data_IF_089104543788
#
_entry.id   IF_089104543788
#
_cell.length_a   1.000
_cell.length_b   1.000
_cell.length_c   1.000
_cell.angle_alpha   90.00
_cell.angle_beta   90.00
_cell.angle_gamma   90.00
#
_symmetry.space_group_name_H-M   'P 1'
#
loop_
_entity.id
_entity.type
_entity.pdbx_description
1 polymer ?
#
# COMPACT_ATOMS: atom_id res chain seq x y z
N UNK A 1 -13.49 6.98 -16.80
CA UNK A 1 -12.67 8.37 -17.22
C UNK A 1 -11.70 7.17 -16.79
N UNK A 2 -10.27 6.81 -17.20
CA UNK A 2 -9.33 6.11 -16.77
C UNK A 2 -8.47 7.12 -16.11
N UNK A 3 -7.94 7.50 -14.65
CA UNK A 3 -7.02 8.18 -14.36
C UNK A 3 -5.46 8.01 -14.84
N UNK A 4 -5.19 8.74 -14.89
CA UNK A 4 -3.84 8.97 -15.89
C UNK A 4 -2.97 8.93 -14.69
N UNK A 5 -1.99 8.37 -14.29
CA UNK A 5 -1.23 9.18 -13.40
C UNK A 5 -0.44 9.72 -13.74
N UNK A 6 -0.06 9.81 -14.72
CA UNK A 6 1.32 10.66 -15.65
C UNK A 6 0.72 10.91 -17.21
N UNK A 7 0.79 12.22 -17.57
CA UNK A 7 0.57 12.49 -19.02
C UNK A 7 1.39 12.71 -19.66
N UNK A 8 2.85 12.68 -19.05
CA UNK A 8 4.47 12.67 -19.86
C UNK A 8 5.09 11.64 -20.09
N UNK A 9 4.23 10.13 -19.67
CA UNK A 9 4.87 9.05 -20.09
C UNK A 9 4.21 7.98 -21.73
N UNK A 10 5.60 7.96 -22.04
CA UNK A 10 5.17 7.00 -22.93
C UNK A 10 5.65 5.69 -22.63
N UNK A 11 4.82 4.73 -22.90
CA UNK A 11 5.19 3.62 -21.93
C UNK A 11 4.79 2.14 -23.30
N UNK A 12 5.96 1.09 -23.27
CA UNK A 12 5.75 0.33 -24.14
C UNK A 12 5.47 -1.15 -23.08
N UNK A 13 4.78 -1.94 -23.34
CA UNK A 13 4.59 -2.77 -22.51
C UNK A 13 4.43 -4.50 -23.23
N UNK A 14 4.71 -5.70 -22.73
CA UNK A 14 4.46 -6.42 -23.40
C UNK A 14 4.35 -7.57 -22.24
N UNK A 15 3.24 -8.26 -22.15
CA UNK A 15 2.64 -9.48 -21.73
C UNK A 15 2.73 -10.91 -22.13
N UNK A 16 3.14 -12.13 -21.51
CA UNK A 16 3.03 -12.95 -21.91
C UNK A 16 2.13 -14.17 -20.87
N UNK A 17 0.98 -14.74 -21.05
CA UNK A 17 0.59 -15.64 -20.32
C UNK A 17 0.97 -16.96 -20.18
N UNK A 18 1.14 -17.81 -19.22
CA UNK A 18 0.96 -19.82 -19.23
C UNK A 18 0.21 -20.16 -18.46
N UNK A 19 -1.04 -20.56 -18.65
CA UNK A 19 -1.86 -20.76 -17.97
C UNK A 19 -2.01 -22.45 -17.86
N UNK A 20 -2.51 -22.91 -17.04
CA UNK A 20 -2.66 -24.25 -17.22
C UNK A 20 -3.61 -25.00 -16.05
N UNK A 21 -5.03 -25.39 -16.33
CA UNK A 21 -5.94 -25.18 -15.91
C UNK A 21 -6.56 -26.91 -14.84
N UNK A 22 -5.46 -27.40 -15.54
CA UNK A 22 -5.89 -28.85 -14.88
C UNK A 22 -4.60 -29.53 -14.37
N UNK A 23 -4.39 -30.07 -13.36
CA UNK A 23 -3.15 -31.18 -12.98
C UNK A 23 -3.51 -32.36 -12.86
N UNK A 24 -3.16 -33.55 -12.82
CA UNK A 24 -2.92 -35.02 -12.47
C UNK A 24 -3.92 -34.88 -11.25
N UNK A 25 -4.53 -36.13 -10.81
CA UNK A 25 -5.23 -36.37 -9.73
C UNK A 25 -4.60 -36.35 -8.81
N UNK A 26 -3.53 -36.82 -8.30
CA UNK A 26 -2.36 -37.06 -7.86
C UNK A 26 -1.82 -35.81 -7.05
N UNK A 27 -2.21 -34.85 -8.15
CA UNK A 27 -1.29 -33.34 -7.59
C UNK A 27 -2.02 -32.74 -6.65
N UNK A 28 -1.25 -32.34 -5.70
CA UNK A 28 -2.23 -31.16 -4.63
C UNK A 28 -2.21 -29.66 -5.22
N UNK A 29 -2.03 -29.43 -6.63
CA UNK A 29 -2.04 -28.50 -7.10
C UNK A 29 -3.35 -28.17 -8.21
N UNK A 30 -4.55 -27.58 -8.27
CA UNK A 30 -5.94 -27.63 -9.21
C UNK A 30 -5.52 -27.00 -10.08
N UNK A 31 -4.96 -26.11 -10.55
CA UNK A 31 -4.36 -25.15 -11.43
C UNK A 31 -3.41 -24.14 -11.25
N UNK A 32 -2.91 -23.79 -12.35
CA UNK A 32 -1.70 -22.49 -12.30
C UNK A 32 -1.50 -21.34 -13.79
N UNK A 33 -1.87 -19.73 -13.00
CA UNK A 33 -1.66 -18.95 -13.85
C UNK A 33 -0.07 -18.57 -14.08
N UNK A 34 0.32 -18.14 -14.83
CA UNK A 34 1.75 -17.33 -14.77
C UNK A 34 1.61 -16.38 -16.05
N UNK A 35 2.49 -14.92 -15.25
CA UNK A 35 2.51 -14.18 -16.41
C UNK A 35 4.33 -13.60 -16.46
N UNK A 36 5.04 -13.24 -17.55
CA UNK A 36 6.28 -12.53 -17.73
C UNK A 36 5.64 -11.18 -18.22
N UNK A 37 5.81 -10.08 -17.70
CA UNK A 37 5.71 -9.01 -18.46
C UNK A 37 7.30 -8.44 -18.58
N UNK A 38 7.22 -7.23 -19.71
CA UNK A 38 8.30 -6.76 -20.30
C UNK A 38 8.12 -5.32 -20.15
N UNK A 39 8.19 -4.41 -19.71
CA UNK A 39 8.19 -3.17 -19.74
C UNK A 39 9.42 -1.76 -19.76
N UNK A 40 9.20 -1.31 -20.68
CA UNK A 40 9.87 0.21 -20.83
C UNK A 40 8.97 1.55 -20.63
N UNK A 41 9.55 2.44 -20.40
CA UNK A 41 8.86 3.96 -20.34
C UNK A 41 9.92 4.77 -20.55
N UNK A 42 9.76 6.29 -21.10
CA UNK A 42 9.93 7.39 -20.95
C UNK A 42 9.27 8.15 -21.25
N UNK A 43 9.98 9.40 -20.47
CA UNK A 43 8.80 10.56 -20.50
C UNK A 43 9.30 11.75 -22.26
N UNK A 44 7.93 12.21 -22.47
CA UNK A 44 7.92 12.89 -23.42
C UNK A 44 8.77 13.76 -23.98
N UNK A 45 9.94 13.94 -23.41
CA UNK A 45 11.10 14.84 -23.16
C UNK A 45 12.30 14.13 -23.67
N UNK A 46 12.04 12.66 -23.91
CA UNK A 46 12.93 11.83 -23.62
C UNK A 46 13.98 11.07 -22.69
N UNK A 47 13.49 11.31 -21.25
CA UNK A 47 13.90 10.95 -20.37
C UNK A 47 13.92 9.40 -20.14
N UNK A 48 14.52 8.40 -20.15
CA UNK A 48 14.40 7.37 -20.23
C UNK A 48 14.16 7.06 -18.64
N UNK A 49 13.06 6.16 -18.20
CA UNK A 49 12.44 5.65 -16.69
C UNK A 49 13.02 4.20 -17.03
N UNK A 50 13.15 3.82 -15.72
CA UNK A 50 13.26 1.97 -15.36
C UNK A 50 12.83 1.35 -16.45
N UNK A 51 13.42 0.69 -17.64
CA UNK A 51 13.32 -0.69 -17.86
C UNK A 51 13.02 -2.35 -16.82
N UNK A 52 12.45 -3.14 -17.33
CA UNK A 52 12.18 -4.16 -16.86
C UNK A 52 11.01 -5.43 -16.73
N UNK A 53 11.57 -5.83 -15.83
CA UNK A 53 10.55 -7.25 -15.94
C UNK A 53 9.96 -7.84 -15.26
N UNK A 54 9.04 -8.26 -14.93
CA UNK A 54 7.86 -8.71 -13.91
C UNK A 54 6.84 -9.68 -14.49
N UNK A 55 7.46 -11.11 -13.29
CA UNK A 55 6.94 -12.25 -13.25
C UNK A 55 5.94 -12.44 -12.06
N UNK A 56 4.64 -13.31 -12.60
CA UNK A 56 4.05 -13.82 -11.10
C UNK A 56 3.69 -14.84 -11.61
N UNK A 57 3.27 -15.78 -10.40
CA UNK A 57 3.02 -16.75 -10.93
C UNK A 57 2.31 -17.88 -9.44
N UNK A 58 0.84 -17.54 -10.05
CA UNK A 58 -0.36 -17.91 -8.87
C UNK A 58 -0.71 -19.40 -8.88
N UNK A 59 -0.73 -20.35 -7.66
CA UNK A 59 -1.05 -21.86 -8.04
C UNK A 59 -2.21 -21.91 -6.51
N UNK A 60 -3.38 -22.03 -7.89
CA UNK A 60 -4.66 -23.05 -6.43
C UNK A 60 -4.07 -24.42 -6.00
N UNK A 61 -4.63 -24.49 -5.02
CA UNK A 61 -4.43 -25.74 -4.43
C UNK A 61 -5.75 -26.46 -4.85
N UNK A 62 -5.98 -27.60 -4.66
CA UNK A 62 -7.19 -28.44 -4.56
C UNK A 62 -8.22 -28.16 -3.80
N UNK A 63 -7.59 -28.02 -1.84
CA UNK A 63 -8.39 -27.08 -1.30
C UNK A 63 -9.02 -26.13 -1.21
N UNK A 64 -8.87 -25.27 -2.54
CA UNK A 64 -9.03 -23.77 -2.73
C UNK A 64 -8.46 -23.00 -2.27
N UNK A 65 -7.32 -23.31 -1.51
CA UNK A 65 -6.00 -22.27 -0.94
C UNK A 65 -5.22 -21.51 -2.32
N UNK A 66 -4.41 -20.55 -1.85
CA UNK A 66 -4.04 -19.87 -3.03
C UNK A 66 -2.39 -19.52 -2.63
N UNK A 67 -1.88 -19.33 -3.53
CA UNK A 67 -0.08 -19.31 -2.97
C UNK A 67 0.60 -18.46 -4.33
N UNK A 68 0.57 -17.44 -4.07
CA UNK A 68 1.37 -16.07 -5.23
C UNK A 68 2.98 -16.03 -5.30
N UNK A 69 3.19 -16.17 -5.90
CA UNK A 69 5.09 -15.44 -5.69
C UNK A 69 5.41 -14.56 -7.04
N UNK A 70 5.51 -13.46 -6.85
CA UNK A 70 5.71 -12.30 -7.83
C UNK A 70 7.29 -11.98 -7.80
N UNK A 71 7.78 -11.22 -8.95
CA UNK A 71 9.16 -11.08 -8.63
C UNK A 71 9.17 -9.38 -9.89
N UNK A 72 9.57 -8.82 -9.76
CA UNK A 72 10.21 -7.43 -10.53
C UNK A 72 11.60 -7.37 -10.30
N UNK A 73 12.20 -6.97 -11.59
CA UNK A 73 13.49 -6.55 -11.83
C UNK A 73 13.25 -5.03 -12.42
N UNK A 74 14.23 -4.14 -11.91
CA UNK A 74 14.40 -2.83 -12.69
C UNK A 74 15.27 -2.83 -12.72
N UNK A 75 16.02 -2.13 -14.27
CA UNK A 75 17.45 -1.45 -14.33
C UNK A 75 17.53 -0.05 -13.72
N UNK A 76 18.64 0.66 -13.67
CA UNK A 76 18.50 2.09 -13.31
C UNK A 76 18.10 2.92 -14.40
N UNK A 77 17.63 4.24 -13.99
CA UNK A 77 16.72 4.99 -14.59
C UNK A 77 16.51 6.30 -14.14
N UNK A 78 15.81 6.91 -14.08
CA UNK A 78 15.44 8.56 -13.85
C UNK A 78 14.40 8.38 -13.46
N UNK A 79 13.94 8.84 -12.20
CA UNK A 79 12.83 9.46 -11.73
C UNK A 79 12.26 10.67 -10.95
N UNK A 80 11.40 10.95 -11.80
CA UNK A 80 10.97 12.61 -11.59
C UNK A 80 9.80 12.74 -10.24
N UNK A 81 9.57 11.81 -9.95
CA UNK A 81 8.09 11.54 -8.86
C UNK A 81 9.04 11.93 -7.38
N UNK A 82 10.21 11.88 -7.31
CA UNK A 82 10.89 12.49 -5.89
C UNK A 82 11.05 13.96 -5.92
N UNK A 83 11.00 14.39 -6.92
CA UNK A 83 11.87 15.75 -6.91
C UNK A 83 10.89 16.51 -7.39
N UNK A 84 9.94 16.00 -7.36
CA UNK A 84 7.76 16.94 -7.92
C UNK A 84 8.47 17.62 -9.26
N UNK A 85 9.52 17.25 -10.10
CA UNK A 85 9.49 17.53 -11.54
C UNK A 85 9.87 19.50 -10.85
N UNK A 86 10.93 19.45 -9.95
CA UNK A 86 11.35 20.79 -9.66
C UNK A 86 12.45 21.35 -10.71
N UNK A 87 12.63 22.55 -10.96
CA UNK A 87 13.07 23.15 -12.16
C UNK A 87 14.74 23.11 -12.47
N UNK A 88 15.13 22.69 -10.19
CA UNK A 88 16.48 22.52 -10.14
C UNK A 88 17.24 21.56 -10.39
N UNK A 89 16.15 20.42 -9.90
CA UNK A 89 15.92 19.11 -10.40
C UNK A 89 15.08 18.39 -10.39
N UNK A 90 15.11 17.95 -12.22
CA UNK A 90 13.46 17.55 -12.62
C UNK A 90 13.86 16.33 -12.37
N UNK A 91 14.58 15.71 -12.24
CA UNK A 91 14.86 14.43 -11.64
C UNK A 91 15.26 13.63 -10.36
N UNK A 92 15.29 12.62 -10.03
CA UNK A 92 17.19 11.52 -9.93
C UNK A 92 17.00 10.33 -10.09
N UNK A 93 18.68 10.49 -10.21
CA UNK A 93 19.06 8.80 -11.08
C UNK A 93 18.85 7.62 -10.03
N UNK A 94 17.96 6.78 -10.48
CA UNK A 94 17.34 5.34 -9.45
C UNK A 94 18.29 4.44 -9.90
N UNK A 95 18.41 3.59 -8.38
CA UNK A 95 19.40 2.67 -8.74
C UNK A 95 18.21 1.22 -9.34
N UNK A 96 18.90 -0.01 -9.65
CA UNK A 96 18.76 -0.94 -10.21
C UNK A 96 17.33 -1.36 -8.60
N UNK A 97 15.91 -1.70 -9.02
CA UNK A 97 15.05 -2.57 -8.21
C UNK A 97 15.01 -3.70 -8.20
N UNK A 98 15.13 -4.49 -7.12
CA UNK A 98 14.82 -5.96 -7.23
C UNK A 98 13.35 -6.13 -6.02
N UNK A 99 12.40 -6.67 -6.44
CA UNK A 99 11.25 -6.81 -5.83
C UNK A 99 10.77 -7.93 -5.78
N UNK A 100 10.58 -9.08 -4.35
CA UNK A 100 10.18 -10.51 -4.39
C UNK A 100 9.16 -10.48 -3.32
N UNK A 101 7.90 -10.98 -3.76
CA UNK A 101 6.93 -11.00 -2.93
C UNK A 101 6.30 -12.39 -2.97
N UNK A 102 5.85 -13.22 -1.83
CA UNK A 102 5.06 -14.30 -1.48
C UNK A 102 3.31 -13.93 -0.59
N UNK A 103 2.98 -14.48 -1.14
CA UNK A 103 1.29 -13.97 -1.09
C UNK A 103 0.64 -15.24 -0.71
N UNK A 104 0.01 -15.50 0.50
CA UNK A 104 -1.12 -16.74 0.73
C UNK A 104 -2.26 -16.43 0.98
N UNK A 105 -3.28 -17.22 0.54
CA UNK A 105 -4.40 -17.22 0.62
C UNK A 105 -5.12 -18.47 1.24
N UNK A 106 -5.91 -18.49 2.57
CA UNK A 106 -6.42 -19.40 3.10
C UNK A 106 -8.31 -20.08 2.29
N UNK A 107 -8.51 -21.31 1.58
CA UNK A 107 -10.32 -21.12 1.28
C UNK A 107 -10.93 -20.45 3.46
N UNK A 108 -12.42 -20.49 3.08
CA UNK A 108 -13.06 -20.59 4.33
C UNK A 108 -12.78 -22.34 4.99
N UNK A 109 -12.14 -22.38 5.66
CA UNK A 109 -12.13 -23.46 6.61
C UNK A 109 -13.42 -23.36 7.80
N UNK A 110 -14.35 -23.85 7.94
CA UNK A 110 -15.59 -23.84 8.52
C UNK A 110 -16.29 -22.18 8.45
N UNK A 111 -15.53 -21.36 9.42
CA UNK A 111 -15.76 -19.80 9.77
C UNK A 111 -14.79 -18.93 10.16
N UNK A 112 -14.05 -19.40 9.32
CA UNK A 112 -12.48 -19.18 8.96
C UNK A 112 -11.78 -18.91 8.01
N UNK A 113 -11.12 -17.75 7.43
CA UNK A 113 -10.02 -17.67 6.68
C UNK A 113 -8.74 -16.90 6.89
N UNK A 114 -7.89 -16.87 6.09
CA UNK A 114 -6.42 -16.47 6.69
C UNK A 114 -5.87 -16.12 5.36
N UNK A 115 -4.92 -14.62 5.59
CA UNK A 115 -4.10 -14.61 4.17
C UNK A 115 -3.11 -13.43 4.58
N UNK A 116 -2.59 -13.27 3.72
CA UNK A 116 -1.33 -12.66 4.24
C UNK A 116 0.17 -12.18 3.18
N UNK A 117 0.83 -11.77 3.31
CA UNK A 117 1.90 -11.72 2.40
C UNK A 117 3.57 -11.25 2.91
N UNK A 118 4.99 -11.73 2.69
CA UNK A 118 6.24 -11.06 2.58
C UNK A 118 6.66 -11.11 1.81
N UNK A 119 6.91 -9.38 1.55
CA UNK A 119 7.91 -9.15 0.41
C UNK A 119 8.83 -8.35 1.28
N UNK A 120 9.86 -8.63 -0.06
CA UNK A 120 11.30 -8.01 0.01
C UNK A 120 11.19 -6.75 -1.08
N UNK A 121 11.91 -5.84 -1.33
CA UNK A 121 12.69 -4.90 -1.97
C UNK A 121 13.77 -4.24 -1.84
N UNK A 122 14.64 -4.18 -2.88
CA UNK A 122 15.86 -3.56 -2.67
C UNK A 122 15.39 -2.19 -3.84
N UNK A 123 15.54 -1.03 -3.40
CA UNK A 123 15.64 -0.16 -4.69
C UNK A 123 16.13 1.66 -4.20
N UNK A 124 15.51 2.43 -4.60
CA UNK A 124 15.92 3.67 -4.24
C UNK A 124 16.73 4.13 -5.24
N UNK A 125 16.86 5.76 -4.92
CA UNK A 125 18.21 6.42 -5.81
C UNK A 125 19.47 6.34 -5.56
N UNK A 126 20.25 6.55 -6.76
CA UNK A 126 21.64 6.19 -7.03
C UNK A 126 22.47 6.55 -5.43
N UNK A 127 22.83 5.93 -4.80
CA UNK A 127 23.60 6.70 -3.38
C UNK A 127 25.00 7.39 -4.07
N UNK A 128 24.92 8.54 -3.63
CA UNK A 128 26.41 9.20 -3.70
C UNK A 128 27.15 8.95 -2.17
N UNK A 129 26.24 8.52 -1.26
CA UNK A 129 26.49 8.28 0.44
C UNK A 129 27.27 6.68 -0.07
N UNK A 130 27.97 6.25 1.02
CA UNK A 130 27.75 4.81 1.14
C UNK A 130 26.68 4.19 1.91
N UNK A 131 25.82 3.81 0.73
CA UNK A 131 24.52 3.05 1.08
C UNK A 131 24.36 1.92 0.57
N UNK A 132 23.90 0.61 1.13
CA UNK A 132 23.57 -0.09 0.31
C UNK A 132 22.14 -0.03 -1.00
N UNK A 133 21.60 0.96 -0.91
CA UNK A 133 20.29 1.33 -1.58
C UNK A 133 19.02 0.76 -0.30
N UNK A 134 18.14 1.58 -0.66
CA UNK A 134 17.01 1.22 0.19
C UNK A 134 16.32 -0.15 0.11
N UNK A 135 16.35 -0.72 1.37
CA UNK A 135 16.10 -2.37 1.76
C UNK A 135 14.64 -2.05 2.39
N UNK A 136 13.25 -2.68 1.79
CA UNK A 136 12.56 -3.02 2.14
C UNK A 136 11.93 -4.02 2.41
N UNK A 137 11.30 -4.11 3.90
CA UNK A 137 10.62 -5.47 3.92
C UNK A 137 9.13 -5.24 4.60
N UNK A 138 8.04 -6.02 3.87
CA UNK A 138 6.78 -5.79 4.18
C UNK A 138 6.15 -6.98 4.34
N UNK A 139 4.95 -7.36 5.69
CA UNK A 139 5.00 -8.24 6.35
C UNK A 139 3.18 -8.00 6.44
N UNK A 140 2.51 -8.88 5.96
CA UNK A 140 1.44 -8.32 6.26
C UNK A 140 0.47 -9.92 6.23
N UNK A 141 -0.38 -9.64 7.42
CA UNK A 141 -1.54 -10.73 7.89
C UNK A 141 -3.00 -10.54 8.14
N UNK A 142 -3.60 -11.30 7.58
CA UNK A 142 -5.30 -10.64 7.54
C UNK A 142 -5.93 -12.02 8.47
N UNK A 143 -6.87 -12.10 9.25
CA UNK A 143 -8.13 -13.29 9.28
C UNK A 143 -9.69 -12.62 8.97
N UNK A 144 -10.35 -13.16 8.50
CA UNK A 144 -12.12 -13.22 8.56
C UNK A 144 -12.61 -14.21 9.09
N UNK A 145 -13.34 -13.52 10.21
CA UNK A 145 -14.00 -14.76 11.32
C UNK A 145 -15.78 -14.32 10.29
N UNK A 146 -16.56 -15.49 10.05
CA UNK A 146 -17.68 -15.54 9.44
C UNK A 146 -19.03 -16.91 10.23
N UNK A 147 -19.13 -16.22 11.47
CA UNK A 147 -20.32 -17.32 12.37
C UNK A 147 -21.31 -17.89 11.73
N UNK A 148 -22.21 -17.10 10.87
CA UNK A 148 -23.20 -17.31 10.16
C UNK A 148 -23.25 -16.01 8.95
N UNK A 149 -24.06 -16.27 7.96
CA UNK A 149 -24.23 -15.80 6.85
C UNK A 149 -24.61 -13.95 7.01
N UNK A 150 -25.06 -13.62 8.40
CA UNK A 150 -25.23 -12.70 8.23
C UNK A 150 -23.95 -11.62 9.40
N UNK A 151 -22.94 -12.15 9.65
CA UNK A 151 -22.06 -11.74 10.69
C UNK A 151 -20.69 -12.11 9.48
N UNK A 152 -19.67 -10.93 8.85
CA UNK A 152 -18.22 -11.07 9.46
C UNK A 152 -17.52 -9.61 9.74
N UNK A 153 -16.38 -10.21 10.29
CA UNK A 153 -15.77 -9.61 10.52
C UNK A 153 -14.37 -10.01 10.41
N UNK A 154 -13.50 -9.32 9.86
CA UNK A 154 -11.92 -8.77 9.27
C UNK A 154 -10.99 -7.98 10.05
N UNK A 155 -9.99 -8.74 10.97
CA UNK A 155 -8.83 -7.84 10.88
C UNK A 155 -7.55 -8.15 10.19
N UNK A 156 -6.74 -7.29 10.14
CA UNK A 156 -5.41 -7.07 9.59
C UNK A 156 -4.85 -6.28 9.51
N UNK A 157 -3.17 -6.92 9.81
CA UNK A 157 -1.85 -6.09 10.49
C UNK A 157 -1.11 -6.19 9.30
N UNK A 158 -0.60 -4.70 8.65
CA UNK A 158 0.26 -5.04 8.02
C UNK A 158 1.60 -4.15 8.84
N UNK A 159 3.13 -4.47 8.42
CA UNK A 159 4.11 -3.84 9.24
C UNK A 159 5.17 -3.68 8.25
N UNK A 160 5.70 -2.47 7.86
CA UNK A 160 7.02 -2.11 6.91
C UNK A 160 7.97 -1.74 7.56
N UNK A 161 9.09 -2.21 6.94
CA UNK A 161 10.49 -1.71 7.78
C UNK A 161 10.95 -1.27 6.35
N UNK A 162 11.83 0.07 6.51
CA UNK A 162 12.24 0.36 5.37
C UNK A 162 13.68 1.59 5.83
N UNK A 163 14.95 0.92 5.06
CA UNK A 163 16.39 1.55 5.24
C UNK A 163 16.37 2.99 5.18
N UNK A 164 15.84 3.58 4.12
CA UNK A 164 16.16 4.75 3.19
C UNK A 164 15.52 5.14 2.63
N UNK A 165 14.00 5.49 2.94
CA UNK A 165 12.54 5.76 2.77
C UNK A 165 13.06 7.11 2.18
N UNK A 166 13.14 7.62 1.05
CA UNK A 166 13.23 9.12 0.63
C UNK A 166 11.91 9.51 0.20
N UNK A 167 12.06 10.95 0.79
CA UNK A 167 10.94 12.03 1.08
C UNK A 167 10.93 12.89 0.34
N UNK A 168 10.30 13.88 0.08
CA UNK A 168 10.36 15.27 -1.02
C UNK A 168 10.62 16.27 0.23
N UNK A 169 10.96 16.96 0.28
CA UNK A 169 11.14 17.98 2.03
C UNK A 169 10.66 19.37 1.02
N UNK A 170 11.40 20.06 -0.08
CA UNK A 170 11.23 21.71 -0.37
C UNK A 170 12.28 21.33 -2.12
N UNK A 171 11.65 22.40 -2.45
CA UNK A 171 12.57 22.82 -3.97
C UNK A 171 13.50 20.99 -3.98
N UNK A 172 14.67 21.13 -4.53
CA UNK A 172 15.59 20.34 -4.55
C UNK A 172 16.03 19.11 -3.54
N UNK A 173 15.34 19.40 -2.37
CA UNK A 173 15.81 19.09 -1.29
C UNK A 173 15.38 17.92 -0.67
N UNK A 174 15.48 16.85 -0.54
CA UNK A 174 15.24 15.39 -0.23
C UNK A 174 15.64 14.67 1.63
N UNK A 175 14.85 13.88 1.88
CA UNK A 175 15.32 13.57 3.59
C UNK A 175 15.13 12.04 3.21
N UNK A 176 16.14 11.30 3.57
CA UNK A 176 16.19 9.73 3.66
C UNK A 176 15.99 9.34 5.03
N UNK A 177 15.06 8.49 5.21
CA UNK A 177 14.98 7.88 6.58
C UNK A 177 14.70 6.63 7.37
N UNK A 178 15.02 6.11 8.23
CA UNK A 178 14.48 4.73 8.60
C UNK A 178 13.37 4.76 9.03
N UNK A 179 12.56 4.33 8.17
CA UNK A 179 11.09 4.17 8.19
C UNK A 179 10.55 3.21 8.94
N UNK A 180 9.58 3.06 10.00
CA UNK A 180 9.01 1.49 10.90
C UNK A 180 7.24 2.05 10.38
N UNK A 181 6.79 1.06 9.74
CA UNK A 181 5.07 1.54 9.53
C UNK A 181 4.35 0.59 9.96
N UNK A 182 3.29 0.72 10.96
CA UNK A 182 2.62 -0.20 10.79
C UNK A 182 0.87 -0.03 10.71
N UNK A 183 0.09 -0.94 10.36
CA UNK A 183 -1.09 -0.66 9.44
C UNK A 183 -2.14 -1.31 10.31
N UNK A 184 -3.38 -0.87 10.87
CA UNK A 184 -4.32 -2.09 11.32
C UNK A 184 -5.19 -1.95 10.97
N UNK A 185 -6.22 -2.74 10.14
CA UNK A 185 -7.41 -2.42 9.17
C UNK A 185 -8.33 -3.69 10.39
N UNK A 186 -9.51 -3.15 10.47
CA UNK A 186 -10.86 -3.20 11.16
C UNK A 186 -12.00 -3.06 10.39
N UNK A 187 -12.51 -4.47 9.66
CA UNK A 187 -13.96 -4.11 8.89
C UNK A 187 -15.04 -5.18 9.38
N UNK A 188 -15.93 -4.89 9.80
CA UNK A 188 -17.37 -5.37 10.47
C UNK A 188 -18.20 -5.22 9.78
N UNK A 189 -19.06 -6.16 9.15
CA UNK A 189 -20.51 -6.30 8.62
C UNK A 189 -21.40 -7.38 9.42
N UNK A 190 -22.67 -6.49 9.44
CA UNK A 190 -23.58 -7.38 10.14
C UNK A 190 -25.22 -7.07 9.07
N UNK A 191 -25.91 -7.74 9.03
CA UNK A 191 -27.06 -7.60 8.24
C UNK A 191 -28.29 -8.52 8.96
N UNK A 192 -29.35 -8.10 9.31
CA UNK A 192 -29.99 -8.88 9.70
C UNK A 192 -31.49 -8.49 9.17
N UNK A 193 -31.70 -9.92 8.37
CA UNK A 193 -32.73 -9.77 7.41
C UNK A 193 -32.28 -9.16 5.93
N UNK A 194 -33.14 -9.31 5.21
CA UNK A 194 -32.49 -7.99 3.62
C UNK A 194 -32.90 -6.64 4.04
N UNK A 195 -32.98 -6.25 5.66
CA UNK A 195 -33.78 -4.54 5.79
C UNK A 195 -32.62 -3.71 6.41
N UNK A 196 -31.89 -4.82 7.37
CA UNK A 196 -30.85 -3.75 7.89
C UNK A 196 -29.13 -4.55 7.70
N UNK A 197 -28.67 -3.55 7.44
CA UNK A 197 -27.18 -3.33 7.65
C UNK A 197 -26.72 -2.90 7.99
N UNK A 198 -25.19 -3.19 9.10
CA UNK A 198 -24.43 -2.02 9.50
C UNK A 198 -22.90 -2.64 9.38
N UNK A 199 -22.49 -1.48 8.93
CA UNK A 199 -20.84 -1.57 8.36
C UNK A 199 -19.93 -0.42 9.09
N UNK A 200 -18.89 -1.25 9.87
CA UNK A 200 -17.82 -0.88 10.39
C UNK A 200 -16.11 -0.99 10.05
N UNK A 201 -15.78 0.23 8.89
CA UNK A 201 -14.37 0.39 8.99
C UNK A 201 -13.47 1.23 10.20
N UNK A 202 -12.23 0.48 10.30
CA UNK A 202 -11.13 1.37 10.52
C UNK A 202 -10.12 1.05 10.38
N UNK A 203 -9.23 1.86 10.16
CA UNK A 203 -8.10 1.84 9.26
C UNK A 203 -7.17 2.79 10.01
N UNK A 204 -6.00 2.41 10.52
CA UNK A 204 -4.90 2.85 10.99
C UNK A 204 -3.38 2.78 10.80
N UNK A 205 -2.97 3.95 10.52
CA UNK A 205 -1.44 4.02 10.04
C UNK A 205 -0.75 4.62 10.68
N UNK A 206 0.73 3.93 10.88
CA UNK A 206 1.67 4.85 11.90
C UNK A 206 2.90 5.02 11.56
N UNK A 207 3.33 5.53 11.27
CA UNK A 207 4.62 6.04 10.67
C UNK A 207 5.59 6.28 11.48
N UNK A 208 6.90 5.66 11.80
CA UNK A 208 7.99 6.54 12.61
C UNK A 208 9.28 6.94 11.85
N UNK A 209 9.65 7.54 11.39
CA UNK A 209 11.06 8.10 10.55
C UNK A 209 11.78 8.45 11.29
N UNK A 210 12.66 8.02 11.50
CA UNK A 210 14.10 7.83 12.24
C UNK A 210 15.56 8.00 11.45
N UNK A 211 16.41 8.22 12.24
CA UNK A 211 17.76 8.82 11.51
C UNK A 211 17.95 9.91 10.02
N UNK A 212 17.14 11.07 10.18
CA UNK A 212 16.86 11.69 9.23
C UNK A 212 18.59 12.06 8.66
N UNK A 213 18.73 11.76 7.12
CA UNK A 213 19.74 12.30 6.21
C UNK A 213 19.10 13.57 5.25
N UNK A 214 20.08 14.49 5.34
CA UNK A 214 19.81 15.73 4.35
C UNK A 214 20.16 15.47 3.31
N UNK A 215 19.52 15.66 2.13
CA UNK A 215 19.82 14.98 0.69
C UNK A 215 19.69 16.71 -0.47
N UNK A 216 20.47 16.66 -1.31
CA UNK A 216 20.27 17.72 -2.17
C UNK A 216 20.53 16.53 -3.58
N UNK A 217 18.97 17.27 -4.31
CA UNK A 217 19.22 16.51 -5.60
C UNK A 217 19.83 17.62 -6.54
N UNK A 218 20.92 17.28 -7.63
CA UNK A 218 20.92 18.70 -8.83
C UNK A 218 20.47 18.45 -10.26
N UNK A 219 20.84 19.31 -10.77
CA UNK A 219 19.89 18.73 -12.48
C UNK A 219 20.28 17.65 -13.46
N UNK A 220 21.75 17.11 -12.88
CA UNK A 220 22.25 15.84 -13.19
C UNK A 220 21.58 14.79 -12.99
N UNK A 221 20.65 14.82 -11.47
CA UNK A 221 19.84 13.77 -11.13
C UNK A 221 20.47 13.01 -9.80
N UNK A 222 22.04 13.48 -9.95
CA UNK A 222 22.93 12.93 -8.93
C UNK A 222 22.30 13.37 -7.29
N UNK A 223 22.18 12.84 -6.15
CA UNK A 223 21.89 13.35 -4.88
C UNK A 223 23.53 13.23 -4.43
N UNK A 224 23.32 14.39 -3.34
CA UNK A 224 24.51 14.18 -2.62
C UNK A 224 23.78 14.61 -0.86
N UNK A 225 24.94 14.43 0.04
CA UNK A 225 24.66 14.81 1.41
C UNK A 225 24.50 16.37 1.47
N UNK A 226 23.63 16.75 2.20
CA UNK A 226 23.12 18.05 2.58
C UNK A 226 23.33 18.66 3.97
N UNK A 227 23.78 20.01 4.69
CA UNK A 227 23.61 20.19 5.79
C UNK A 227 22.24 20.74 6.23
N UNK A 228 21.25 20.79 6.00
CA UNK A 228 20.18 21.88 6.29
C UNK A 228 19.47 20.59 7.34
N UNK A 229 19.08 21.92 8.28
CA UNK A 229 17.87 20.83 9.29
C UNK A 229 17.08 19.79 9.14
N UNK A 230 17.01 18.48 9.33
CA UNK A 230 16.34 17.69 9.40
C UNK A 230 15.90 16.99 10.56
N UNK A 231 14.51 16.97 10.83
CA UNK A 231 14.43 16.22 11.98
C UNK A 231 13.49 14.82 11.82
N UNK A 232 13.64 13.87 13.06
CA UNK A 232 12.88 12.36 12.57
C UNK A 232 11.83 13.33 13.18
N UNK A 233 10.56 12.18 12.42
CA UNK A 233 8.80 12.51 12.67
C UNK A 233 8.11 10.78 12.89
N UNK A 234 7.19 11.20 13.71
CA UNK A 234 6.16 10.30 13.37
C UNK A 234 4.57 11.09 13.20
N UNK A 235 4.30 9.95 12.57
CA UNK A 235 2.64 10.29 11.76
C UNK A 235 1.83 9.24 12.13
N UNK A 236 0.62 9.36 12.70
CA UNK A 236 -0.35 8.55 12.89
C UNK A 236 -1.95 9.20 12.17
N UNK A 237 -2.88 8.10 11.09
CA UNK A 237 -3.61 8.65 10.77
C UNK A 237 -4.51 7.65 10.79
N UNK A 238 -5.49 8.05 11.63
CA UNK A 238 -7.14 7.19 11.61
C UNK A 238 -8.26 7.43 11.09
N UNK A 239 -8.84 6.67 10.45
CA UNK A 239 -9.51 6.66 9.94
C UNK A 239 -11.04 5.54 10.49
N UNK A 240 -11.99 6.30 10.73
CA UNK A 240 -13.15 5.25 11.60
C UNK A 240 -14.62 5.72 10.29
N UNK A 241 -15.60 4.55 10.15
CA UNK A 241 -16.36 4.63 8.99
C UNK A 241 -17.65 3.69 9.58
N UNK A 242 -18.83 4.66 10.17
CA UNK A 242 -19.88 3.50 10.89
C UNK A 242 -20.93 3.53 9.91
N UNK A 243 -21.75 2.90 9.50
CA UNK A 243 -22.63 3.32 8.12
C UNK A 243 -23.61 1.70 8.69
N UNK A 244 -24.71 2.60 8.55
CA UNK A 244 -26.35 1.73 8.89
C UNK A 244 -27.27 2.16 8.09
N UNK A 245 -28.02 0.58 7.15
CA UNK A 245 -28.96 1.24 6.28
C UNK A 245 -29.87 0.70 6.68
N UNK A 246 -31.04 0.96 6.23
CA UNK A 246 -32.17 0.29 6.90
C UNK A 246 -33.30 0.41 5.19
N UNK A 247 -33.91 -0.59 5.00
CA UNK A 247 -34.88 -0.64 4.20
C UNK A 247 -36.08 -0.55 4.78
N UNK A 248 -36.96 0.18 4.77
CA UNK A 248 -38.26 0.71 5.15
C UNK A 248 -39.55 0.55 3.96
N UNK A 249 -38.93 0.43 2.95
CA UNK A 249 -40.03 -0.24 1.94
C UNK A 249 -39.45 -0.66 0.55
N UNK A 250 -39.89 -1.63 -0.34
CA UNK A 250 -39.30 -1.62 -0.99
C UNK A 250 -38.13 -0.68 -1.87
N UNK A 251 -36.61 -0.85 -2.30
CA UNK A 251 -35.66 -0.18 -2.82
C UNK A 251 -35.62 0.72 -2.01
N UNK A 252 -36.27 1.65 -0.87
CA UNK A 252 -36.64 2.81 -0.25
C UNK A 252 -35.32 2.57 1.11
N UNK A 253 -34.74 3.65 1.27
CA UNK A 253 -33.72 3.11 2.33
C UNK A 253 -33.34 4.42 3.10
N UNK A 254 -33.36 4.43 4.34
CA UNK A 254 -32.37 5.53 5.22
C UNK A 254 -31.25 5.01 5.49
N UNK A 255 -30.23 5.88 5.32
CA UNK A 255 -28.77 5.70 5.93
C UNK A 255 -28.34 6.52 6.97
N UNK A 256 -27.30 5.80 7.67
CA UNK A 256 -26.73 7.05 8.64
C UNK A 256 -25.47 6.85 8.36
N UNK A 257 -24.28 7.36 8.36
CA UNK A 257 -23.03 7.53 7.66
C UNK A 257 -22.10 8.33 9.50
N UNK A 258 -21.50 7.74 10.12
CA UNK A 258 -20.69 8.54 11.08
C UNK A 258 -19.24 8.13 10.51
N UNK A 259 -18.22 9.06 10.36
CA UNK A 259 -17.24 8.85 9.72
C UNK A 259 -16.36 10.23 10.58
N UNK A 260 -15.12 9.55 10.81
CA UNK A 260 -14.12 10.27 12.02
C UNK A 260 -12.70 10.01 11.22
N UNK A 261 -12.03 11.59 10.75
CA UNK A 261 -10.29 11.29 10.24
C UNK A 261 -9.90 11.92 11.52
N UNK A 262 -8.53 11.48 11.97
CA UNK A 262 -7.57 11.62 12.68
C UNK A 262 -6.38 11.87 11.80
N UNK A 263 -5.74 12.77 11.95
CA UNK A 263 -3.63 13.13 11.52
C UNK A 263 -3.53 13.43 12.55
N UNK A 264 -2.04 12.79 13.37
CA UNK A 264 -1.19 13.34 14.57
C UNK A 264 0.19 13.06 13.78
N UNK A 265 0.57 14.69 13.99
CA UNK A 265 2.19 14.62 13.38
C UNK A 265 2.88 15.21 14.58
N UNK A 266 4.02 14.54 15.12
CA UNK A 266 4.47 15.05 16.22
C UNK A 266 6.24 15.10 16.11
N UNK A 267 7.19 16.09 16.16
CA UNK A 267 8.87 15.54 16.11
C UNK A 267 8.89 14.52 17.35
N UNK A 268 8.40 15.21 18.36
CA UNK A 268 8.86 14.69 19.49
C UNK A 268 9.57 13.04 19.55
N UNK A 269 10.05 12.42 20.06
CA UNK A 269 10.70 10.77 19.76
C UNK A 269 9.52 10.06 21.01
N UNK A 270 8.38 9.64 20.15
CA UNK A 270 7.61 9.04 20.55
C UNK A 270 8.04 7.23 20.89
N UNK A 271 8.38 6.89 21.87
CA UNK A 271 8.94 5.88 22.07
C UNK A 271 8.26 4.37 21.40
N UNK A 272 7.19 4.56 21.43
CA UNK A 272 6.18 3.29 20.76
C UNK A 272 5.27 3.65 19.96
N UNK A 273 4.17 2.84 19.56
CA UNK A 273 3.41 3.06 18.36
C UNK A 273 1.74 3.16 19.11
N UNK A 274 2.11 2.82 20.63
CA UNK A 274 0.80 2.99 21.20
C UNK A 274 0.31 4.08 21.68
N UNK A 275 1.44 5.01 21.92
CA UNK A 275 1.26 6.13 22.30
C UNK A 275 0.88 7.02 20.33
N UNK A 276 1.39 6.49 19.70
CA UNK A 276 1.03 7.09 18.39
C UNK A 276 -0.65 7.09 17.86
N UNK A 277 -0.82 5.81 18.41
CA UNK A 277 -2.20 5.12 18.49
C UNK A 277 -3.46 6.37 19.41
N UNK A 278 -3.13 6.29 20.46
CA UNK A 278 -3.23 7.28 21.55
C UNK A 278 -4.11 8.66 21.06
N UNK A 279 -2.75 9.05 20.75
CA UNK A 279 -3.01 10.48 20.42
C UNK A 279 -3.72 10.60 19.34
N UNK A 280 -3.45 9.34 18.04
CA UNK A 280 -4.42 9.67 16.73
C UNK A 280 -6.02 9.90 17.20
N UNK A 281 -6.03 9.26 18.56
CA UNK A 281 -7.67 8.42 18.48
C UNK A 281 -8.19 9.72 19.30
N UNK A 282 -7.27 10.69 20.73
CA UNK A 282 -7.99 11.49 21.59
C UNK A 282 -8.04 12.61 20.84
N UNK A 283 -7.38 13.36 19.53
CA UNK A 283 -7.60 14.23 18.96
C UNK A 283 -8.34 14.48 17.26
N UNK A 284 -9.63 14.17 17.29
CA UNK A 284 -9.83 13.88 16.02
C UNK A 284 -10.20 15.49 15.08
N UNK A 285 -9.29 15.41 13.92
CA UNK A 285 -9.34 16.05 13.03
C UNK A 285 -10.80 16.43 12.43
N UNK A 286 -11.83 15.67 12.15
CA UNK A 286 -12.87 15.89 11.37
C UNK A 286 -13.98 14.63 12.26
N UNK A 287 -14.90 15.16 12.29
CA UNK A 287 -16.36 14.08 12.81
C UNK A 287 -17.53 14.56 12.11
N UNK A 288 -17.91 13.84 11.17
CA UNK A 288 -19.06 13.99 10.26
C UNK A 288 -20.14 13.12 10.62
N UNK A 289 -21.45 13.30 10.81
CA UNK A 289 -22.58 12.31 10.80
C UNK A 289 -23.32 12.76 9.88
N UNK A 290 -24.07 12.39 9.37
CA UNK A 290 -24.59 11.76 7.86
C UNK A 290 -25.86 11.34 7.82
N UNK A 291 -27.26 11.63 7.57
CA UNK A 291 -28.09 10.85 7.20
C UNK A 291 -28.43 11.50 5.86
N UNK A 292 -29.37 10.32 5.75
CA UNK A 292 -29.27 10.23 3.73
C UNK A 292 -30.82 9.53 3.94
N UNK A 293 -32.39 10.36 3.52
CA UNK A 293 -33.14 8.97 2.61
C UNK A 293 -33.19 8.99 1.30
N UNK A 294 -33.33 7.65 0.78
CA UNK A 294 -33.59 7.43 -0.61
C UNK A 294 -35.29 6.81 -1.28
N UNK A 295 -36.10 7.55 -1.76
CA UNK A 295 -37.29 7.14 -2.04
C UNK A 295 -37.20 6.54 -3.17
N UNK A 296 -37.93 5.50 -3.32
CA UNK A 296 -38.26 5.16 -4.65
C UNK A 296 -40.24 5.30 -4.41
N UNK A 297 -40.47 5.91 -5.83
CA UNK A 297 -41.69 6.09 -6.95
C UNK A 297 -41.68 5.25 -7.39
#
# INVERSE_FOLDING_TARGET
MGYLQRNDEIKAYNRFEFDRNSFPIESLFKSRQSHISIFQSMTTDGKKSPRGLWTRTELWLKSNASIEVSMSIKNEGKNSTFTRKNEVAPYINVMNEKTINLDFDSPRYKKWSFGGDIGYSRAGAYPTWDSDGNKRNTYRFGVSYFPNEEFQLYLGSKKIKEQEWLKWVEANRLGAFTKSQRNLDFTMTFLRGNKHELRLKNQIIMIKANNPISLEAQNTGEIFGSNFELQPFNLSENSLQIRYRYEFAPLSYFYLVYTRADSFFTNDDLSNFDSLLESSWKNPGNEILTAKIRLKF
#
